data_IF_295069564607
#
_entry.id   IF_295069564607
#
_cell.length_a   1.000
_cell.length_b   1.000
_cell.length_c   1.000
_cell.angle_alpha   90.00
_cell.angle_beta   90.00
_cell.angle_gamma   90.00
#
_symmetry.space_group_name_H-M   'P 1'
#
loop_
_entity.id
_entity.type
_entity.pdbx_description
1 polymer ?
#
# COMPACT_ATOMS: atom_id res chain seq x y z
N UNK A 1 20.87 -2.02 -46.66
CA UNK A 1 20.12 -1.44 -45.76
C UNK A 1 19.45 -2.36 -44.86
N UNK A 2 18.47 -3.52 -45.10
CA UNK A 2 17.90 -4.77 -44.36
C UNK A 2 18.11 -5.46 -43.29
N UNK A 3 19.54 -5.36 -43.21
CA UNK A 3 19.91 -5.70 -42.20
C UNK A 3 20.18 -4.96 -40.63
N UNK A 4 20.40 -3.46 -40.85
CA UNK A 4 19.97 -2.68 -39.57
C UNK A 4 18.49 -2.01 -39.56
N UNK A 5 17.49 -2.64 -40.44
CA UNK A 5 16.11 -2.06 -40.08
C UNK A 5 15.92 -3.70 -39.16
N UNK A 6 16.25 -4.49 -39.47
CA UNK A 6 15.90 -6.16 -38.82
C UNK A 6 16.43 -6.27 -37.66
N UNK A 7 17.83 -5.40 -37.14
CA UNK A 7 18.07 -5.63 -36.13
C UNK A 7 17.48 -4.22 -34.69
N UNK A 8 17.12 -2.95 -35.68
CA UNK A 8 16.48 -2.03 -34.68
C UNK A 8 15.12 -2.81 -34.12
N UNK A 9 14.38 -3.27 -35.55
CA UNK A 9 13.28 -3.79 -34.94
C UNK A 9 13.51 -5.04 -33.78
N UNK A 10 14.18 -5.86 -34.17
CA UNK A 10 14.81 -7.15 -33.05
C UNK A 10 14.94 -6.42 -31.18
N UNK A 11 15.66 -5.38 -31.25
CA UNK A 11 16.26 -4.77 -30.50
C UNK A 11 15.07 -3.43 -29.83
N UNK A 12 13.93 -3.26 -30.27
CA UNK A 12 12.62 -2.69 -29.98
C UNK A 12 11.65 -3.75 -29.41
N UNK A 13 11.94 -5.08 -29.95
CA UNK A 13 11.04 -5.51 -29.47
C UNK A 13 11.76 -6.43 -28.08
N UNK A 14 12.93 -6.44 -27.73
CA UNK A 14 13.37 -6.86 -26.40
C UNK A 14 13.28 -5.75 -25.49
N UNK A 15 13.54 -4.16 -25.79
CA UNK A 15 13.08 -3.68 -25.02
C UNK A 15 11.93 -3.06 -24.16
N UNK A 16 11.07 -3.70 -25.13
CA UNK A 16 9.27 -3.43 -24.68
C UNK A 16 9.10 -4.74 -24.01
N UNK A 17 9.84 -5.87 -24.69
CA UNK A 17 9.83 -7.18 -23.86
C UNK A 17 10.30 -7.22 -21.93
N UNK A 18 11.18 -6.30 -22.00
CA UNK A 18 11.64 -6.07 -20.78
C UNK A 18 11.08 -4.92 -19.90
N UNK A 19 10.38 -3.99 -20.33
CA UNK A 19 9.69 -3.17 -19.87
C UNK A 19 8.68 -3.99 -19.62
N UNK A 20 8.05 -4.85 -20.73
CA UNK A 20 6.77 -5.58 -20.20
C UNK A 20 7.16 -6.74 -19.04
N UNK A 21 7.87 -7.65 -18.39
CA UNK A 21 8.50 -8.34 -17.36
C UNK A 21 8.67 -7.60 -16.44
N UNK A 22 9.33 -6.07 -16.25
CA UNK A 22 9.60 -5.15 -15.02
C UNK A 22 8.84 -4.89 -14.94
N UNK A 23 7.64 -4.75 -15.87
CA UNK A 23 6.31 -4.26 -15.00
C UNK A 23 5.31 -5.12 -14.27
N UNK A 24 5.42 -6.64 -15.10
CA UNK A 24 4.68 -7.76 -14.12
C UNK A 24 5.24 -7.98 -12.58
N UNK A 25 6.80 -7.72 -12.57
CA UNK A 25 7.13 -8.42 -11.83
C UNK A 25 6.77 -7.48 -10.34
N UNK A 26 6.46 -5.90 -10.90
CA UNK A 26 6.06 -4.78 -9.90
C UNK A 26 5.07 -5.35 -9.70
N UNK A 27 3.89 -5.32 -10.05
CA UNK A 27 2.29 -5.55 -9.82
C UNK A 27 2.44 -7.29 -9.60
N UNK A 28 3.40 -8.28 -9.24
CA UNK A 28 3.71 -9.66 -8.77
C UNK A 28 3.89 -8.78 -7.02
N UNK A 29 4.27 -7.75 -7.11
CA UNK A 29 5.02 -7.39 -5.44
C UNK A 29 3.36 -6.69 -5.06
N UNK A 30 3.11 -6.20 -5.73
CA UNK A 30 1.72 -5.19 -5.39
C UNK A 30 0.47 -6.35 -5.12
N UNK A 31 0.34 -7.12 -5.83
CA UNK A 31 -0.64 -8.57 -5.39
C UNK A 31 0.01 -8.87 -4.10
N UNK A 32 1.17 -9.41 -4.00
CA UNK A 32 1.34 -10.20 -2.56
C UNK A 32 1.24 -9.47 -1.51
N UNK A 33 2.03 -7.69 -1.10
CA UNK A 33 1.65 -6.91 -0.27
C UNK A 33 -0.11 -6.80 0.03
N UNK A 34 -0.63 -7.04 -1.51
CA UNK A 34 -2.16 -6.62 -0.92
C UNK A 34 -2.79 -7.40 0.11
N UNK A 35 -2.57 -9.15 -0.35
CA UNK A 35 -2.96 -10.49 0.40
C UNK A 35 -2.41 -10.15 1.82
N UNK A 36 -0.65 -9.80 1.92
CA UNK A 36 0.06 -10.26 2.81
C UNK A 36 -0.71 -9.17 4.08
N UNK A 37 -0.49 -7.96 3.63
CA UNK A 37 -1.69 -6.74 4.04
C UNK A 37 -2.96 -7.01 5.12
N UNK A 38 -4.05 -7.52 4.34
CA UNK A 38 -5.41 -7.65 4.23
C UNK A 38 -4.98 -9.23 5.39
N UNK A 39 -4.47 -10.30 5.57
CA UNK A 39 -4.19 -11.13 6.38
C UNK A 39 -3.39 -10.55 7.94
N UNK A 40 -3.19 -9.00 7.83
CA UNK A 40 -2.18 -8.67 8.53
C UNK A 40 -3.41 -7.98 9.81
N UNK A 41 -4.02 -7.33 8.90
CA UNK A 41 -5.23 -6.46 9.02
C UNK A 41 -6.16 -7.12 9.67
N UNK A 42 -6.78 -8.52 9.23
CA UNK A 42 -7.36 -9.82 9.87
C UNK A 42 -6.81 -9.91 11.53
N UNK A 43 -5.60 -10.10 11.50
CA UNK A 43 -5.10 -10.61 12.99
C UNK A 43 -4.96 -9.56 13.60
N UNK A 44 -4.80 -7.80 13.05
CA UNK A 44 -4.85 -6.89 14.04
C UNK A 44 -6.33 -6.65 14.40
N UNK A 45 -7.27 -6.80 13.84
CA UNK A 45 -8.77 -6.98 14.65
C UNK A 45 -9.44 -7.84 15.27
N UNK A 46 -8.59 -9.03 15.41
CA UNK A 46 -8.90 -10.22 16.45
C UNK A 46 -8.32 -9.90 17.59
N UNK A 47 -6.60 -9.12 17.79
CA UNK A 47 -5.89 -8.63 18.66
C UNK A 47 -6.56 -7.44 19.15
N UNK A 48 -6.89 -6.76 18.52
CA UNK A 48 -7.42 -5.24 19.31
C UNK A 48 -9.04 -5.75 20.00
N UNK A 49 -9.46 -6.79 19.60
CA UNK A 49 -10.66 -6.86 20.16
C UNK A 49 -10.14 -7.66 21.33
N UNK A 50 -9.65 -8.90 21.65
CA UNK A 50 -8.99 -9.34 22.53
C UNK A 50 -8.36 -8.32 23.40
N UNK A 51 -7.66 -7.46 23.17
CA UNK A 51 -6.97 -6.59 24.12
C UNK A 51 -7.92 -5.48 24.85
N UNK A 52 -8.84 -4.94 23.85
CA UNK A 52 -9.77 -4.29 24.46
C UNK A 52 -11.13 -4.70 25.29
N UNK A 53 -11.21 -6.37 25.03
CA UNK A 53 -12.04 -7.01 25.98
C UNK A 53 -11.44 -7.14 27.20
N UNK A 54 -10.56 -7.14 27.23
CA UNK A 54 -9.75 -7.32 28.45
C UNK A 54 -9.36 -6.21 29.36
N UNK A 55 -9.14 -4.95 28.47
CA UNK A 55 -9.47 -3.87 29.43
C UNK A 55 -10.79 -3.46 30.02
N UNK A 56 -11.64 -3.95 29.37
CA UNK A 56 -12.86 -3.45 29.88
C UNK A 56 -13.17 -4.68 31.20
N UNK A 57 -12.81 -5.60 30.97
CA UNK A 57 -12.74 -6.50 32.17
C UNK A 57 -12.10 -5.78 33.65
N UNK A 58 -10.64 -5.21 32.91
CA UNK A 58 -9.93 -4.34 34.39
C UNK A 58 -10.94 -3.35 34.89
N UNK A 59 -11.09 -2.37 34.09
CA UNK A 59 -12.68 -1.61 34.62
C UNK A 59 -13.90 -2.22 35.07
N UNK A 60 -14.30 -3.04 34.76
CA UNK A 60 -15.16 -3.89 35.71
C UNK A 60 -14.66 -4.25 36.96
N UNK A 61 -13.65 -4.87 37.08
CA UNK A 61 -13.13 -5.02 38.30
C UNK A 61 -12.72 -4.12 39.36
N UNK A 62 -12.05 -3.18 38.38
CA UNK A 62 -11.78 -1.75 39.48
C UNK A 62 -13.57 -0.95 39.70
N UNK A 63 -14.35 -0.97 39.23
CA UNK A 63 -15.78 -0.70 39.52
C UNK A 63 -16.19 -1.77 40.71
N UNK A 64 -15.42 -3.00 41.04
CA UNK A 64 -15.85 -3.69 41.99
C UNK A 64 -16.61 -5.11 41.66
N UNK A 65 -17.04 -4.96 40.42
CA UNK A 65 -18.17 -6.17 39.73
C UNK A 65 -16.90 -7.60 39.60
N UNK A 66 -17.48 -8.41 40.08
CA UNK A 66 -16.86 -9.65 39.95
C UNK A 66 -16.87 -10.50 38.82
N UNK A 67 -15.49 -10.18 38.49
CA UNK A 67 -15.11 -10.59 36.88
C UNK A 67 -14.36 -12.36 37.93
N UNK A 68 -14.92 -13.29 36.76
CA UNK A 68 -14.69 -14.54 37.18
C UNK A 68 -12.95 -15.05 36.73
N UNK A 69 -12.30 -15.64 37.67
CA UNK A 69 -10.62 -15.80 36.75
C UNK A 69 -10.45 -16.53 35.93
N UNK A 70 -11.44 -18.03 35.60
CA UNK A 70 -11.12 -18.26 34.88
C UNK A 70 -11.71 -17.96 33.40
N UNK A 71 -12.19 -16.84 33.48
CA UNK A 71 -12.43 -15.67 32.04
C UNK A 71 -11.33 -15.17 31.84
N UNK A 72 -11.07 -14.38 33.07
CA UNK A 72 -9.85 -13.85 32.68
C UNK A 72 -8.26 -14.34 32.40
N UNK A 73 -8.29 -15.64 32.85
CA UNK A 73 -7.47 -17.01 32.19
C UNK A 73 -7.09 -16.95 30.59
N UNK A 74 -8.70 -17.58 30.29
CA UNK A 74 -8.94 -17.74 29.09
C UNK A 74 -8.82 -16.17 27.91
N UNK A 75 -8.98 -15.11 28.71
CA UNK A 75 -8.88 -14.30 27.61
C UNK A 75 -7.63 -13.81 27.36
N UNK A 76 -6.98 -13.70 28.05
CA UNK A 76 -5.48 -13.50 28.68
C UNK A 76 -4.76 -14.17 27.48
N UNK A 77 -4.95 -15.36 27.57
CA UNK A 77 -4.74 -16.52 26.76
C UNK A 77 -4.59 -16.56 25.36
N UNK A 78 -5.99 -16.05 25.70
CA UNK A 78 -6.08 -15.50 23.05
C UNK A 78 -5.66 -14.02 23.55
N UNK A 79 -5.57 -12.99 23.91
CA UNK A 79 -4.80 -12.07 23.32
C UNK A 79 -3.73 -12.14 23.46
N UNK A 80 -2.77 -12.88 23.86
CA UNK A 80 -1.29 -13.50 23.77
C UNK A 80 -1.37 -14.02 22.58
N UNK A 81 -2.33 -14.99 22.34
CA UNK A 81 -1.93 -15.91 20.94
C UNK A 81 -2.56 -15.21 19.78
N UNK A 82 -3.42 -14.13 19.93
CA UNK A 82 -3.84 -13.29 18.73
C UNK A 82 -2.32 -12.30 18.27
N UNK A 83 -2.10 -11.51 19.49
CA UNK A 83 -0.72 -10.75 19.07
C UNK A 83 0.25 -11.54 18.61
N UNK A 84 0.71 -12.87 18.78
CA UNK A 84 1.87 -13.82 18.43
C UNK A 84 1.63 -13.76 16.99
N UNK A 85 0.29 -14.58 16.68
CA UNK A 85 -0.38 -14.45 14.91
C UNK A 85 -0.47 -13.39 14.45
N UNK A 86 -0.62 -12.10 15.06
CA UNK A 86 -0.06 -10.51 14.19
C UNK A 86 1.30 -10.35 14.41
N UNK A 87 2.38 -10.78 14.97
CA UNK A 87 3.32 -10.47 15.03
C UNK A 87 4.47 -11.69 13.88
N UNK A 88 3.38 -12.81 13.59
CA UNK A 88 4.03 -13.86 12.75
C UNK A 88 3.87 -13.05 10.90
N UNK A 89 2.60 -11.99 10.87
CA UNK A 89 2.51 -11.77 9.60
C UNK A 89 3.33 -10.54 9.28
N UNK A 90 4.61 -10.90 8.64
CA UNK A 90 5.16 -9.89 7.63
C UNK A 90 4.89 -9.22 6.56
N UNK A 91 4.33 -8.07 6.27
CA UNK A 91 4.24 -7.66 5.23
C UNK A 91 5.67 -6.99 4.46
N UNK A 92 5.63 -6.78 3.62
CA UNK A 92 7.11 -6.65 2.57
C UNK A 92 6.41 -5.13 2.45
N UNK A 93 7.35 -3.91 2.51
CA UNK A 93 6.85 -2.66 1.99
C UNK A 93 6.98 -2.30 0.50
N UNK A 94 6.34 -1.49 -0.09
CA UNK A 94 6.37 -1.10 -0.90
C UNK A 94 6.96 0.33 -1.12
N UNK A 95 8.08 -0.21 -1.92
CA UNK A 95 8.88 1.69 -1.86
C UNK A 95 8.54 2.21 -2.62
N UNK A 96 9.35 3.33 -2.99
CA UNK A 96 9.48 4.32 -4.28
C UNK A 96 10.08 4.06 -5.81
N UNK A 97 10.69 3.18 -5.40
CA UNK A 97 11.23 2.51 -6.80
C UNK A 97 10.59 1.40 -7.80
N UNK A 98 9.44 0.64 -6.96
CA UNK A 98 8.21 0.00 -7.48
C UNK A 98 7.01 0.48 -8.18
N UNK A 99 7.12 1.82 -7.61
CA UNK A 99 6.18 2.84 -8.29
C UNK A 99 6.68 3.44 -9.15
N UNK A 100 7.84 3.84 -9.73
CA UNK A 100 8.87 4.22 -10.47
C UNK A 100 8.53 3.47 -11.85
N UNK A 101 7.93 3.15 -12.56
CA UNK A 101 8.43 2.93 -14.10
C UNK A 101 9.17 3.33 -14.63
N UNK A 102 10.81 2.80 -15.05
CA UNK A 102 11.73 3.79 -15.82
C UNK A 102 10.69 4.14 -17.50
N UNK A 103 11.88 5.44 -17.32
CA UNK A 103 10.96 6.20 -18.31
C UNK A 103 11.36 5.58 -19.80
N UNK A 104 10.38 5.49 -20.56
CA UNK A 104 10.58 4.67 -22.12
C UNK A 104 11.33 5.19 -23.04
N UNK A 105 11.87 4.44 -23.70
CA UNK A 105 12.61 4.88 -24.50
C UNK A 105 11.65 6.48 -25.45
N UNK A 106 12.67 7.25 -25.35
CA UNK A 106 11.46 8.50 -25.84
C UNK A 106 11.37 8.27 -27.12
N UNK A 107 10.30 8.84 -27.52
CA UNK A 107 9.40 8.89 -28.44
C UNK A 107 10.01 8.83 -30.12
N UNK A 108 11.33 9.79 -29.99
CA UNK A 108 12.55 10.45 -30.94
C UNK A 108 13.24 8.93 -31.36
N UNK A 109 13.17 8.23 -30.63
CA UNK A 109 13.77 6.54 -31.50
C UNK A 109 12.65 5.54 -32.06
N UNK A 110 11.29 6.18 -32.14
CA UNK A 110 10.62 5.62 -32.68
C UNK A 110 10.00 5.89 -33.96
N UNK A 111 10.50 7.45 -34.45
CA UNK A 111 10.45 8.32 -35.71
C UNK A 111 11.15 7.94 -36.99
N UNK A 112 11.58 6.73 -36.76
CA UNK A 112 12.64 5.78 -37.97
C UNK A 112 11.60 5.09 -38.26
N UNK A 113 10.60 5.01 -38.05
CA UNK A 113 9.21 3.48 -38.51
C UNK A 113 7.64 4.67 -38.79
N UNK A 114 7.39 5.80 -39.45
CA UNK A 114 6.32 5.77 -39.70
C UNK A 114 5.38 4.60 -40.02
N UNK A 115 4.37 3.44 -39.13
CA UNK A 115 3.90 2.44 -39.61
C UNK A 115 2.24 2.35 -38.94
N UNK A 116 2.36 4.14 -39.13
CA UNK A 116 0.49 4.42 -38.29
C UNK A 116 0.71 6.15 -38.90
N UNK A 117 -0.81 5.86 -39.72
CA UNK A 117 -0.46 7.29 -40.42
C UNK A 117 -0.45 8.91 -39.29
N UNK A 118 -0.22 9.78 -39.49
CA UNK A 118 0.15 11.20 -39.49
C UNK A 118 -1.74 11.55 -38.88
N UNK A 119 -1.58 11.53 -37.65
CA UNK A 119 -2.53 12.61 -36.94
C UNK A 119 -2.03 12.77 -35.32
N UNK A 120 -0.72 13.57 -35.33
CA UNK A 120 -0.50 14.20 -34.03
C UNK A 120 -0.91 15.82 -34.52
N UNK A 121 -1.78 15.94 -33.80
CA UNK A 121 -2.40 18.13 -32.96
C UNK A 121 -1.03 17.79 -31.94
N UNK A 122 -0.66 18.84 -32.29
CA UNK A 122 0.78 19.19 -31.33
C UNK A 122 -0.18 19.62 -30.13
N UNK A 123 -0.68 19.11 -29.05
CA UNK A 123 -0.54 19.39 -27.67
C UNK A 123 0.40 20.00 -27.37
N UNK A 124 0.42 21.46 -26.58
CA UNK A 124 1.65 21.99 -26.14
C UNK A 124 2.22 21.05 -24.42
N UNK A 125 3.39 20.56 -24.60
CA UNK A 125 3.76 19.81 -23.31
C UNK A 125 3.82 20.87 -21.89
N UNK A 126 3.32 22.03 -22.07
CA UNK A 126 3.02 22.96 -20.45
C UNK A 126 1.48 22.29 -20.26
N UNK A 127 0.79 22.31 -21.44
CA UNK A 127 -0.64 21.91 -20.27
C UNK A 127 -0.66 20.54 -19.91
N UNK A 128 0.32 19.35 -20.44
CA UNK A 128 -0.37 18.31 -19.84
C UNK A 128 0.72 17.96 -18.27
N UNK A 129 1.01 18.69 -17.88
CA UNK A 129 2.06 18.59 -16.51
C UNK A 129 1.42 19.03 -15.29
N UNK A 130 -0.02 19.64 -15.68
CA UNK A 130 -1.03 20.35 -14.34
C UNK A 130 -1.98 19.90 -13.98
N UNK A 131 -2.66 18.75 -14.66
CA UNK A 131 -4.16 18.51 -14.12
C UNK A 131 -3.98 17.01 -13.72
N UNK A 132 -3.57 15.84 -13.20
CA UNK A 132 -3.37 14.66 -13.40
C UNK A 132 -2.36 13.74 -12.60
N UNK A 133 -2.15 14.14 -11.34
CA UNK A 133 -1.74 13.86 -9.58
C UNK A 133 -1.44 14.81 -8.19
N UNK A 134 -2.64 15.48 -8.67
CA UNK A 134 -2.91 16.28 -7.05
C UNK A 134 -4.40 15.93 -6.10
N UNK A 135 -5.22 15.31 -6.73
CA UNK A 135 -5.78 15.10 -5.95
C UNK A 135 -6.15 13.32 -5.76
N UNK A 136 -5.36 13.35 -5.04
CA UNK A 136 -5.56 12.06 -4.18
C UNK A 136 -4.54 11.86 -3.04
N UNK A 137 -3.61 12.42 -2.48
CA UNK A 137 -2.80 12.11 -1.43
C UNK A 137 -3.59 12.38 -0.29
N UNK A 138 -4.25 13.75 -0.21
CA UNK A 138 -4.80 14.24 0.80
C UNK A 138 -5.64 13.61 1.86
N UNK A 139 -6.26 12.22 1.08
CA UNK A 139 -7.09 11.24 1.92
C UNK A 139 -6.85 10.06 2.38
N UNK A 140 -5.19 9.76 2.12
CA UNK A 140 -4.91 8.71 2.85
C UNK A 140 -4.41 8.67 4.12
N UNK A 141 -3.63 9.85 4.41
CA UNK A 141 -3.43 10.17 5.53
C UNK A 141 -3.98 10.66 6.91
N UNK A 142 -5.40 10.84 6.38
CA UNK A 142 -6.42 11.29 7.63
C UNK A 142 -7.34 10.04 7.83
N UNK A 143 -7.04 8.62 7.58
CA UNK A 143 -7.73 7.64 8.17
C UNK A 143 -6.47 7.25 9.40
N UNK A 144 -5.45 7.56 9.58
CA UNK A 144 -4.48 7.45 10.50
C UNK A 144 -4.42 8.00 11.88
N UNK A 145 -5.67 8.63 12.09
CA UNK A 145 -5.27 9.37 13.32
C UNK A 145 -7.12 9.34 13.85
N UNK A 146 -6.75 8.25 14.66
CA UNK A 146 -7.91 8.18 15.76
C UNK A 146 -7.56 7.74 17.04
N UNK A 147 -7.11 8.47 17.95
CA UNK A 147 -6.34 8.58 19.23
C UNK A 147 -5.52 9.60 19.78
N UNK A 148 -6.50 9.86 21.24
CA UNK A 148 -5.80 10.75 22.15
C UNK A 148 -5.95 11.88 21.73
N UNK A 149 -6.88 12.70 22.75
CA UNK A 149 -6.88 14.39 22.83
C UNK A 149 -7.85 14.39 24.35
N UNK A 150 -7.34 13.66 25.40
CA UNK A 150 -8.03 13.84 27.06
C UNK A 150 -6.83 14.15 27.75
N UNK A 151 -6.14 14.39 28.75
CA UNK A 151 -7.20 15.34 29.59
C UNK A 151 -6.52 16.76 29.54
N UNK A 152 -6.30 17.59 30.96
CA UNK A 152 -6.98 18.11 31.39
C UNK A 152 -7.28 19.18 32.24
N UNK A 153 -7.63 19.81 33.41
CA UNK A 153 -8.29 20.70 34.29
C UNK A 153 -7.94 21.95 33.75
N UNK A 154 -8.81 23.23 34.52
CA UNK A 154 -8.34 24.06 35.65
C UNK A 154 -10.14 24.58 35.87
N UNK A 155 -10.42 24.47 36.83
CA UNK A 155 -10.88 24.70 38.49
C UNK A 155 -11.29 25.85 38.45
N UNK A 156 -12.40 26.26 39.24
CA UNK A 156 -12.56 27.51 39.92
C UNK A 156 -12.60 29.21 39.46
N UNK A 157 -13.80 29.63 39.56
CA UNK A 157 -14.56 30.26 40.35
C UNK A 157 -16.12 30.53 40.00
#
# INVERSE_FOLDING_TARGET
MDHVRQVHRRELTSEMSSIGAAAADRFDKFRRYMVDRDKREEKLVLHSQAFGTLDGLGMLEEWGMPVPKKLKDILSANEAKFKEELEAVVVEDITDQDLTVSSLPRPERLQGSNQFGSNVEVVDPAAVSSSACKASIQEIQTAGTIGAAVPDSIAED
#
